data_IF_776459298011
#
_entry.id   IF_776459298011
#
_cell.length_a   1.000
_cell.length_b   1.000
_cell.length_c   1.000
_cell.angle_alpha   90.00
_cell.angle_beta   90.00
_cell.angle_gamma   90.00
#
_symmetry.space_group_name_H-M   'P 1'
#
loop_
_entity.id
_entity.type
_entity.pdbx_description
1 polymer ?
#
# COMPACT_ATOMS: atom_id res chain seq x y z
N UNK A 1 15.41 2.39 -9.31
CA UNK A 1 13.92 1.86 -7.88
C UNK A 1 12.76 1.24 -8.52
N UNK A 2 12.17 1.84 -9.54
CA UNK A 2 11.23 1.54 -10.39
C UNK A 2 10.72 0.30 -11.16
N UNK A 3 11.92 -0.50 -11.52
CA UNK A 3 11.65 -1.47 -11.93
C UNK A 3 12.08 -2.90 -11.09
N UNK A 4 12.08 -2.36 -9.91
CA UNK A 4 12.10 -3.01 -8.66
C UNK A 4 10.92 -3.64 -8.32
N UNK A 5 9.62 -2.30 -8.39
CA UNK A 5 8.35 -2.18 -8.14
C UNK A 5 7.62 -2.65 -9.07
N UNK A 6 7.70 -2.93 -10.24
CA UNK A 6 7.08 -3.42 -11.76
C UNK A 6 7.07 -4.69 -11.68
N UNK A 7 8.73 -5.25 -11.38
CA UNK A 7 8.42 -6.67 -11.15
C UNK A 7 8.07 -7.29 -9.72
N UNK A 8 7.52 -6.62 -8.81
CA UNK A 8 6.81 -6.74 -7.58
C UNK A 8 5.44 -7.11 -8.17
N UNK A 9 4.79 -5.82 -9.16
CA UNK A 9 3.42 -5.80 -9.27
C UNK A 9 3.64 -7.21 -10.38
N UNK A 10 3.99 -7.75 -10.88
CA UNK A 10 3.80 -8.58 -11.47
C UNK A 10 4.03 -9.62 -11.32
N UNK A 11 4.81 -10.00 -10.12
CA UNK A 11 4.81 -11.20 -9.81
C UNK A 11 3.70 -11.42 -8.86
N UNK A 12 3.09 -10.54 -7.96
CA UNK A 12 1.89 -10.57 -7.31
C UNK A 12 0.41 -10.50 -8.07
N UNK A 13 0.62 -10.32 -9.80
CA UNK A 13 -0.18 -10.98 -10.29
C UNK A 13 -0.49 -11.78 -11.34
N UNK A 14 0.34 -12.63 -11.27
CA UNK A 14 0.47 -13.45 -11.64
C UNK A 14 -0.06 -14.95 -11.29
N UNK A 15 -0.48 -15.48 -10.65
CA UNK A 15 -1.33 -15.96 -9.69
C UNK A 15 -2.64 -16.03 -10.19
N UNK A 16 -3.49 -14.42 -9.93
CA UNK A 16 -4.32 -14.71 -10.18
C UNK A 16 -4.83 -14.36 -11.86
N UNK A 17 -4.05 -14.18 -12.64
CA UNK A 17 -3.55 -14.08 -13.96
C UNK A 17 -3.88 -15.43 -14.84
N UNK A 18 -3.09 -16.09 -13.99
CA UNK A 18 -2.99 -18.02 -14.66
C UNK A 18 -4.73 -18.68 -13.97
N UNK A 19 -4.82 -17.90 -12.59
CA UNK A 19 -6.02 -18.84 -12.62
C UNK A 19 -7.59 -18.23 -13.47
N UNK A 20 -7.16 -16.56 -13.45
CA UNK A 20 -8.69 -16.34 -14.94
C UNK A 20 -8.37 -17.01 -16.21
N UNK A 21 -6.64 -17.28 -16.51
CA UNK A 21 -6.62 -18.16 -18.00
C UNK A 21 -7.10 -19.54 -17.77
N UNK A 22 -7.13 -19.71 -16.68
CA UNK A 22 -7.15 -21.42 -16.64
C UNK A 22 -8.94 -21.41 -16.35
N UNK A 23 -9.87 -20.88 -15.81
CA UNK A 23 -10.92 -20.52 -15.88
C UNK A 23 -11.62 -20.62 -17.40
N UNK A 24 -10.73 -19.55 -18.19
CA UNK A 24 -11.48 -19.09 -19.60
C UNK A 24 -11.19 -20.02 -20.63
N UNK A 25 -9.97 -20.62 -20.22
CA UNK A 25 -9.53 -22.36 -20.79
C UNK A 25 -10.42 -23.53 -20.94
N UNK A 26 -11.17 -23.43 -19.54
CA UNK A 26 -12.36 -24.75 -19.23
C UNK A 26 -13.18 -24.07 -19.67
N UNK A 27 -13.80 -22.95 -19.60
CA UNK A 27 -14.92 -22.63 -20.17
C UNK A 27 -14.81 -22.48 -21.59
N UNK A 28 -14.03 -21.91 -22.66
CA UNK A 28 -13.90 -21.85 -24.03
C UNK A 28 -13.52 -24.05 -24.42
N UNK A 29 -13.05 -24.69 -23.59
CA UNK A 29 -13.04 -26.26 -24.37
C UNK A 29 -14.58 -26.50 -24.02
N UNK A 30 -15.15 -26.44 -22.68
CA UNK A 30 -16.61 -27.27 -22.45
C UNK A 30 -17.45 -26.55 -23.44
N UNK A 31 -17.52 -25.77 -23.85
CA UNK A 31 -18.70 -25.44 -24.98
C UNK A 31 -18.86 -26.14 -25.99
N UNK A 32 -17.74 -26.19 -27.50
CA UNK A 32 -17.46 -27.40 -28.07
C UNK A 32 -17.30 -28.83 -27.84
N UNK A 33 -17.07 -29.18 -26.78
CA UNK A 33 -17.33 -30.40 -26.63
C UNK A 33 -18.59 -31.12 -25.98
N UNK A 34 -19.11 -29.69 -25.76
CA UNK A 34 -20.72 -30.85 -24.94
C UNK A 34 -22.06 -30.20 -26.47
N UNK A 35 -21.59 -28.99 -26.94
CA UNK A 35 -22.81 -28.63 -27.59
C UNK A 35 -22.17 -29.28 -28.65
N UNK A 36 -21.47 -29.51 -29.51
CA UNK A 36 -20.79 -30.03 -30.78
C UNK A 36 -20.21 -31.00 -31.27
N UNK A 37 -19.55 -31.87 -29.63
CA UNK A 37 -19.54 -33.46 -29.57
C UNK A 37 -17.99 -33.36 -30.60
N UNK A 38 -17.53 -32.06 -30.46
CA UNK A 38 -16.16 -31.94 -30.55
C UNK A 38 -15.02 -33.09 -30.11
N UNK A 39 -13.78 -33.39 -30.23
CA UNK A 39 -13.31 -34.24 -29.63
C UNK A 39 -12.09 -33.06 -28.56
N UNK A 40 -11.74 -33.93 -27.55
CA UNK A 40 -11.29 -32.87 -26.37
C UNK A 40 -9.31 -32.90 -27.53
N UNK A 41 -9.23 -33.49 -27.61
CA UNK A 41 -7.62 -33.60 -28.47
C UNK A 41 -7.83 -32.15 -29.63
N UNK A 42 -8.55 -31.85 -30.29
CA UNK A 42 -8.85 -30.87 -30.98
C UNK A 42 -8.90 -29.35 -30.73
N UNK A 43 -9.98 -29.22 -29.50
CA UNK A 43 -10.93 -28.07 -28.47
C UNK A 43 -9.92 -27.98 -27.51
N UNK A 44 -8.75 -27.98 -26.76
CA UNK A 44 -8.06 -28.41 -25.59
C UNK A 44 -6.83 -27.68 -26.26
N UNK A 45 -6.04 -28.03 -27.68
CA UNK A 45 -5.10 -26.68 -27.94
C UNK A 45 -5.26 -25.36 -27.80
N UNK A 46 -6.53 -25.16 -28.79
CA UNK A 46 -7.19 -23.64 -28.79
C UNK A 46 -7.68 -22.84 -27.35
N UNK A 47 -8.36 -23.84 -26.61
CA UNK A 47 -8.57 -22.99 -25.43
C UNK A 47 -7.33 -22.92 -24.60
N UNK A 48 -6.58 -23.53 -24.65
CA UNK A 48 -5.25 -23.08 -23.79
C UNK A 48 -4.69 -21.88 -24.44
N UNK A 49 -4.81 -21.80 -25.57
CA UNK A 49 -3.85 -20.40 -26.25
C UNK A 49 -4.81 -19.63 -26.22
N UNK A 50 -6.33 -19.44 -26.17
CA UNK A 50 -6.84 -18.59 -26.09
C UNK A 50 -6.73 -18.50 -24.39
N UNK A 51 -6.80 -19.25 -23.04
CA UNK A 51 -6.64 -18.45 -22.18
C UNK A 51 -5.66 -18.22 -21.51
N UNK A 52 -4.37 -18.91 -22.38
CA UNK A 52 -2.59 -17.97 -21.88
C UNK A 52 -2.94 -16.19 -22.19
N UNK A 53 -3.62 -16.21 -23.55
CA UNK A 53 -3.66 -14.54 -24.01
C UNK A 53 -4.52 -14.16 -22.93
N UNK A 54 -5.63 -14.42 -22.74
CA UNK A 54 -6.76 -13.86 -22.16
C UNK A 54 -5.57 -13.51 -20.50
N UNK A 55 -5.48 -14.34 -20.03
CA UNK A 55 -4.30 -13.55 -18.78
C UNK A 55 -3.58 -13.29 -19.02
N UNK A 56 -2.61 -13.49 -20.18
CA UNK A 56 -1.21 -12.30 -20.69
C UNK A 56 -2.16 -11.04 -20.22
N UNK A 57 -3.54 -10.93 -21.24
CA UNK A 57 -3.97 -9.44 -21.70
C UNK A 57 -3.95 -8.81 -20.39
N UNK A 58 -4.70 -9.88 -19.16
CA UNK A 58 -5.54 -9.24 -17.90
C UNK A 58 -3.97 -9.07 -17.16
N UNK A 59 -3.07 -9.69 -16.56
CA UNK A 59 -1.95 -9.52 -16.50
C UNK A 59 -1.35 -7.86 -17.00
N UNK A 60 -1.13 -7.71 -18.15
CA UNK A 60 -0.56 -6.44 -18.46
C UNK A 60 -1.58 -5.40 -18.30
N UNK A 61 -3.09 -5.46 -18.23
CA UNK A 61 -3.81 -3.94 -18.13
C UNK A 61 -3.70 -3.63 -16.65
N UNK A 62 -3.60 -4.59 -15.73
CA UNK A 62 -3.38 -4.69 -14.20
C UNK A 62 -2.36 -4.29 -13.91
N UNK A 63 -1.14 -5.03 -14.38
CA UNK A 63 -0.03 -4.09 -14.24
C UNK A 63 0.36 -2.71 -14.52
N UNK A 64 0.13 -2.38 -16.13
CA UNK A 64 0.47 -1.03 -16.89
C UNK A 64 -0.62 -0.34 -16.01
N UNK A 65 -2.04 -0.18 -14.97
CA UNK A 65 -2.62 0.75 -14.62
C UNK A 65 -2.04 0.82 -13.19
N UNK A 66 -1.60 -0.60 -12.41
CA UNK A 66 -1.08 -0.10 -11.23
C UNK A 66 0.04 0.47 -11.45
N UNK A 67 1.01 0.45 -12.23
CA UNK A 67 2.34 0.87 -12.39
C UNK A 67 2.11 2.31 -12.80
N UNK A 68 1.04 2.75 -13.54
CA UNK A 68 0.96 4.11 -13.70
C UNK A 68 0.32 5.10 -12.54
N UNK A 69 -0.73 4.23 -12.32
CA UNK A 69 -1.17 4.83 -10.59
C UNK A 69 -0.52 5.11 -9.94
N UNK A 70 0.91 3.97 -9.36
CA UNK A 70 1.65 3.91 -8.34
C UNK A 70 3.06 5.62 -8.61
N UNK A 71 3.28 5.39 -10.31
CA UNK A 71 4.09 6.34 -10.52
C UNK A 71 3.48 8.01 -10.69
N UNK A 72 1.85 7.97 -10.32
CA UNK A 72 1.26 9.38 -10.62
C UNK A 72 1.71 9.96 -8.38
N UNK A 73 1.22 8.80 -7.96
CA UNK A 73 1.28 8.90 -6.67
C UNK A 73 2.86 9.02 -6.01
N UNK A 74 3.37 8.78 -6.66
CA UNK A 74 4.87 8.92 -6.40
C UNK A 74 5.63 10.38 -6.41
N UNK A 75 5.10 10.50 -7.63
CA UNK A 75 5.11 11.98 -7.83
C UNK A 75 4.87 13.00 -7.17
N UNK A 76 2.93 12.69 -6.64
CA UNK A 76 2.65 13.36 -6.16
C UNK A 76 3.00 13.97 -4.62
N UNK A 77 3.78 13.03 -4.23
CA UNK A 77 3.97 12.54 -2.22
C UNK A 77 5.63 13.22 -2.91
N UNK A 78 6.23 13.01 -3.69
CA UNK A 78 7.69 13.13 -3.74
C UNK A 78 8.68 12.07 -3.03
N UNK A 79 8.04 10.81 -3.16
CA UNK A 79 8.32 9.60 -2.94
C UNK A 79 9.57 8.42 -3.92
N UNK A 80 10.12 8.01 -3.72
CA UNK A 80 10.70 6.90 -4.00
C UNK A 80 9.77 5.36 -4.23
N UNK A 81 9.86 5.26 -5.35
CA UNK A 81 8.99 3.51 -4.62
C UNK A 81 9.90 2.55 -5.13
N UNK A 82 10.12 1.19 -4.10
CA UNK A 82 10.97 0.25 -4.16
C UNK A 82 10.01 -1.55 -4.11
N UNK A 83 10.49 -1.89 -4.21
CA UNK A 83 9.75 -3.83 -4.07
C UNK A 83 8.71 -3.61 -3.38
N UNK A 84 9.37 -3.35 -1.89
CA UNK A 84 8.84 -2.93 -0.34
C UNK A 84 7.14 -2.38 -0.62
N UNK A 85 6.90 -1.14 -1.42
CA UNK A 85 5.90 -0.63 -1.77
C UNK A 85 4.64 -1.12 -2.49
N UNK A 86 4.62 -2.85 -2.54
CA UNK A 86 3.91 -3.70 -3.06
C UNK A 86 3.28 -4.33 -1.83
N UNK A 87 3.65 -4.23 -0.99
CA UNK A 87 3.56 -5.07 0.67
C UNK A 87 2.13 -4.01 1.11
N UNK A 88 1.42 -5.11 1.71
CA UNK A 88 0.51 -4.50 2.29
C UNK A 88 0.11 -5.63 3.92
N UNK A 89 -0.07 -5.31 5.46
CA UNK A 89 0.11 -3.78 4.95
C UNK A 89 1.54 -3.03 4.85
N UNK A 90 1.62 -1.43 4.79
CA UNK A 90 2.81 -0.91 4.54
C UNK A 90 3.01 -0.53 5.62
N UNK A 91 3.99 -0.96 6.62
CA UNK A 91 5.13 -0.89 7.82
C UNK A 91 6.17 0.04 7.36
N UNK A 92 6.36 0.96 8.20
CA UNK A 92 7.43 2.00 8.24
C UNK A 92 7.99 2.20 9.90
N UNK A 93 9.08 2.50 9.62
CA UNK A 93 9.78 2.16 11.47
C UNK A 93 10.69 3.53 11.14
N UNK A 94 10.42 4.66 12.28
CA UNK A 94 11.43 5.35 12.15
C UNK A 94 12.22 5.44 13.94
N UNK A 95 13.21 5.63 14.20
CA UNK A 95 13.72 5.36 15.41
C UNK A 95 14.77 6.51 15.90
N UNK A 96 14.33 7.60 16.53
CA UNK A 96 14.83 8.67 17.29
C UNK A 96 15.33 8.68 18.50
N UNK A 97 16.24 9.74 18.90
CA UNK A 97 17.11 9.44 19.78
C UNK A 97 16.06 10.11 21.30
N UNK A 98 16.22 9.05 22.31
CA UNK A 98 14.92 9.56 23.36
C UNK A 98 14.87 10.72 24.04
N UNK A 99 13.47 11.03 23.92
CA UNK A 99 13.25 12.78 24.30
C UNK A 99 13.18 12.46 25.79
N UNK A 100 14.27 13.55 26.17
CA UNK A 100 13.72 13.41 27.72
C UNK A 100 12.93 14.10 28.45
N UNK A 101 11.27 14.13 29.38
CA UNK A 101 10.30 14.54 30.34
C UNK A 101 9.52 14.67 29.26
N UNK A 102 9.20 13.78 28.24
CA UNK A 102 8.35 13.49 27.73
C UNK A 102 7.46 12.84 27.35
N UNK A 103 5.74 12.57 28.03
CA UNK A 103 5.04 11.31 27.66
C UNK A 103 4.99 10.93 26.33
N UNK A 104 4.44 9.25 26.44
CA UNK A 104 4.01 9.15 25.15
C UNK A 104 3.04 9.66 24.35
N UNK A 105 1.86 10.13 25.31
CA UNK A 105 1.10 10.98 25.17
C UNK A 105 1.14 12.42 24.46
N UNK A 106 2.03 13.16 24.87
CA UNK A 106 2.27 14.21 24.34
C UNK A 106 3.29 14.29 22.85
N UNK A 107 3.77 13.53 22.77
CA UNK A 107 4.43 13.20 21.87
C UNK A 107 3.74 12.79 20.20
N UNK A 108 2.72 11.65 20.75
CA UNK A 108 1.93 11.15 20.16
C UNK A 108 0.83 12.48 19.46
N UNK A 109 0.13 13.18 20.61
CA UNK A 109 -0.56 14.68 20.15
C UNK A 109 0.28 15.59 19.18
N UNK A 110 1.70 15.20 19.77
CA UNK A 110 2.65 16.85 18.72
C UNK A 110 2.27 16.15 17.45
N UNK A 111 2.48 14.77 16.92
CA UNK A 111 2.58 14.25 15.86
C UNK A 111 1.16 14.48 15.02
N UNK A 112 -0.26 14.20 15.78
CA UNK A 112 -1.44 14.27 15.25
C UNK A 112 -1.63 15.84 15.42
N UNK A 113 -1.05 16.41 15.69
CA UNK A 113 -1.23 18.50 15.36
C UNK A 113 -0.53 18.42 14.27
N UNK A 114 0.35 17.71 13.92
CA UNK A 114 1.14 18.14 12.56
C UNK A 114 0.53 17.36 11.64
N UNK A 115 0.03 16.41 11.53
CA UNK A 115 -0.74 15.37 10.80
C UNK A 115 -1.74 16.02 10.25
N UNK A 116 -2.51 16.31 10.94
CA UNK A 116 -3.73 17.33 10.86
C UNK A 116 -3.96 18.82 10.13
N UNK A 117 -2.79 19.31 10.42
CA UNK A 117 -2.33 20.43 9.73
C UNK A 117 -1.72 20.86 8.37
N UNK A 118 -1.28 19.02 8.20
CA UNK A 118 -1.05 18.62 6.67
C UNK A 118 -1.74 19.04 5.56
N UNK A 119 -2.06 19.78 4.58
CA UNK A 119 -3.08 19.95 3.57
C UNK A 119 -2.53 18.74 2.29
N UNK A 120 -1.62 18.22 2.37
CA UNK A 120 -1.17 17.07 1.83
C UNK A 120 -1.90 15.89 2.04
N UNK A 121 -1.81 15.28 3.55
CA UNK A 121 -2.73 14.67 4.24
C UNK A 121 -4.08 15.03 4.14
N UNK A 122 -5.14 14.58 3.46
CA UNK A 122 -6.32 14.50 3.73
C UNK A 122 -7.11 13.43 5.04
N UNK A 123 -7.07 14.08 6.03
CA UNK A 123 -7.47 13.59 7.25
C UNK A 123 -9.10 13.55 7.49
N UNK A 124 -9.61 12.78 6.81
CA UNK A 124 -11.08 12.40 7.26
C UNK A 124 -11.55 12.07 8.27
N UNK A 125 -11.03 11.57 9.40
CA UNK A 125 -11.38 11.16 10.53
C UNK A 125 -10.29 10.68 11.49
N UNK A 126 -9.57 10.59 12.74
CA UNK A 126 -9.34 10.55 14.08
C UNK A 126 -10.03 9.22 14.51
N UNK A 127 -9.96 7.68 14.27
CA UNK A 127 -10.99 7.20 15.07
C UNK A 127 -10.30 6.65 15.94
N UNK A 128 -8.97 6.92 17.00
CA UNK A 128 -8.84 6.79 18.07
C UNK A 128 -7.39 7.27 18.27
N UNK A 129 -7.07 7.82 19.74
CA UNK A 129 -6.30 8.31 19.94
C UNK A 129 -5.69 7.88 21.74
N UNK A 130 -4.52 8.25 21.84
CA UNK A 130 -4.47 8.05 23.01
C UNK A 130 -2.81 7.96 23.65
N UNK A 131 -2.28 7.01 24.56
CA UNK A 131 -0.92 6.85 25.11
C UNK A 131 -0.11 5.98 23.98
N UNK A 132 0.76 6.96 23.10
CA UNK A 132 1.45 5.91 22.24
C UNK A 132 0.53 5.28 21.23
N UNK A 133 -0.27 5.93 21.01
CA UNK A 133 -1.08 5.30 19.47
C UNK A 133 -2.35 6.47 19.14
N UNK A 134 -2.00 6.39 17.74
CA UNK A 134 -3.07 7.79 17.08
C UNK A 134 -3.70 6.47 16.02
N UNK A 135 -4.72 6.50 15.59
CA UNK A 135 -5.40 5.69 14.16
C UNK A 135 -6.21 7.17 14.13
N UNK A 136 -5.87 6.85 12.29
CA UNK A 136 -6.74 8.31 11.36
C UNK A 136 -7.08 6.98 10.20
N UNK A 137 -8.17 7.65 9.73
CA UNK A 137 -8.99 7.68 8.52
C UNK A 137 -8.37 8.89 7.66
N UNK A 138 -7.33 8.16 6.13
CA UNK A 138 -6.84 9.12 5.46
C UNK A 138 -7.54 9.15 4.01
N UNK A 139 -7.69 9.99 2.75
CA UNK A 139 -8.52 10.23 1.83
C UNK A 139 -7.21 10.65 1.38
N UNK A 140 -6.70 8.92 0.35
CA UNK A 140 -5.96 9.20 -0.58
C UNK A 140 -5.92 9.77 -2.41
N UNK A 141 -5.50 9.84 -3.29
CA UNK A 141 -5.65 9.57 -4.62
C UNK A 141 -7.07 8.50 -4.69
N UNK A 142 -7.81 9.56 -5.64
CA UNK A 142 -9.08 8.61 -6.28
C UNK A 142 -9.72 7.84 -5.06
N UNK A 143 -10.06 9.46 -4.08
CA UNK A 143 -10.80 8.54 -3.76
C UNK A 143 -10.93 7.57 -2.30
N UNK A 144 -9.48 7.38 -2.46
CA UNK A 144 -8.74 5.45 -1.73
C UNK A 144 -8.69 5.90 -0.35
N UNK A 145 -9.97 5.37 0.63
CA UNK A 145 -9.69 5.42 2.09
C UNK A 145 -8.71 4.63 2.51
N UNK A 146 -7.72 5.22 3.55
CA UNK A 146 -6.78 4.50 3.61
C UNK A 146 -6.71 4.78 5.60
N UNK A 147 -6.39 3.08 6.09
CA UNK A 147 -6.23 3.59 7.27
C UNK A 147 -4.99 3.49 8.24
N UNK A 148 -4.51 4.51 8.88
CA UNK A 148 -3.02 4.92 9.21
C UNK A 148 -3.11 4.46 11.09
N UNK A 149 -2.16 3.74 11.15
CA UNK A 149 -1.69 3.46 12.68
C UNK A 149 -0.52 4.13 12.83
N UNK A 150 -0.80 4.89 14.38
CA UNK A 150 0.86 5.47 14.27
C UNK A 150 0.69 5.08 16.01
N UNK A 151 2.34 4.44 15.96
CA UNK A 151 2.57 3.47 17.55
C UNK A 151 3.70 4.07 18.00
N UNK A 152 3.93 5.06 18.89
CA UNK A 152 4.84 5.98 19.58
C UNK A 152 5.15 4.82 20.76
N UNK A 153 6.81 4.76 20.70
CA UNK A 153 6.91 3.46 22.30
C UNK A 153 8.51 4.12 22.03
N UNK A 154 8.01 4.79 23.54
CA UNK A 154 9.47 5.24 24.02
C UNK A 154 10.53 4.16 25.03
N UNK A 155 11.87 4.47 24.80
CA UNK A 155 12.74 3.55 25.37
C UNK A 155 13.63 4.62 26.07
N UNK A 156 14.28 3.54 26.91
CA UNK A 156 15.34 4.68 27.79
C UNK A 156 16.69 5.33 26.88
N UNK A 157 16.77 4.59 25.60
CA UNK A 157 18.06 5.52 24.68
C UNK A 157 17.12 5.86 23.45
N UNK A 158 15.83 5.03 22.91
CA UNK A 158 15.39 5.89 21.93
C UNK A 158 13.75 5.54 22.13
N UNK A 159 13.52 6.55 21.13
CA UNK A 159 11.68 6.38 20.84
C UNK A 159 11.71 6.24 19.78
N UNK A 160 10.82 4.92 19.35
CA UNK A 160 10.38 4.19 18.03
C UNK A 160 9.19 4.70 17.68
N UNK A 161 8.90 5.46 16.50
CA UNK A 161 7.73 5.96 15.69
C UNK A 161 7.37 4.32 14.49
N UNK A 162 6.04 3.90 14.83
CA UNK A 162 5.88 2.85 13.76
C UNK A 162 4.50 3.62 13.63
N UNK A 163 4.81 3.60 12.04
CA UNK A 163 3.27 3.49 11.18
C UNK A 163 3.22 2.95 10.00
N UNK A 164 1.86 1.92 10.47
CA UNK A 164 0.83 1.06 9.54
C UNK A 164 -0.23 1.56 8.74
N UNK A 165 0.30 1.57 7.50
CA UNK A 165 -1.17 2.00 6.73
C UNK A 165 -1.60 0.66 5.91
N UNK A 166 -2.74 0.64 5.41
CA UNK A 166 -3.70 -0.41 4.89
C UNK A 166 -5.15 0.24 4.41
N UNK A 167 -5.53 -0.25 3.46
CA UNK A 167 -6.94 0.04 2.68
C UNK A 167 -7.44 -0.24 3.15
N UNK A 168 -8.88 0.29 3.39
CA UNK A 168 -10.21 -0.12 3.81
C UNK A 168 -10.81 -1.35 3.01
N UNK A 169 -10.68 -1.43 1.93
CA UNK A 169 -11.45 -2.23 1.37
C UNK A 169 -9.84 -3.77 0.70
N UNK A 170 -10.17 -4.69 1.56
CA UNK A 170 -8.85 -5.74 1.35
C UNK A 170 -8.70 -6.24 -0.09
N UNK A 171 -9.36 -5.92 -0.84
CA UNK A 171 -9.90 -6.17 -2.38
C UNK A 171 -8.59 -5.54 -2.91
N UNK A 172 -8.58 -4.26 -2.18
CA UNK A 172 -7.89 -2.89 -2.92
C UNK A 172 -6.36 -3.14 -3.14
N UNK A 173 -5.96 -4.52 -2.90
CA UNK A 173 -4.85 -5.07 -2.68
C UNK A 173 -3.59 -4.48 -3.62
N UNK A 174 -4.00 -3.54 -4.88
CA UNK A 174 -3.70 -2.80 -5.77
C UNK A 174 -2.96 -1.27 -5.54
N UNK A 175 -3.64 -1.33 -4.13
CA UNK A 175 -3.31 0.36 -3.78
C UNK A 175 -2.14 0.68 -3.18
N UNK A 176 -1.13 -0.88 -2.74
CA UNK A 176 -0.26 -0.64 -1.75
C UNK A 176 0.77 0.48 -2.24
N UNK A 177 1.02 1.27 -3.14
CA UNK A 177 1.67 2.18 -3.39
C UNK A 177 0.78 3.60 -2.80
N UNK A 178 -0.60 3.58 -2.67
CA UNK A 178 -0.85 4.88 -1.94
C UNK A 178 -0.78 4.57 -0.22
N UNK A 179 -0.80 3.67 -0.07
CA UNK A 179 -0.22 3.73 1.91
C UNK A 179 1.10 3.65 1.94
N UNK A 180 1.49 3.05 0.85
CA UNK A 180 3.27 3.35 1.00
C UNK A 180 3.40 4.72 1.20
N UNK A 181 2.83 5.42 0.37
CA UNK A 181 2.76 7.09 0.01
C UNK A 181 2.58 7.85 1.07
N UNK A 182 1.42 7.20 1.96
CA UNK A 182 1.02 7.83 2.85
C UNK A 182 1.53 7.57 4.17
N UNK A 183 1.71 5.94 4.13
CA UNK A 183 2.76 6.01 5.71
C UNK A 183 4.52 6.62 5.81
N UNK A 184 4.34 6.58 4.19
CA UNK A 184 5.64 7.38 4.24
C UNK A 184 5.73 8.75 4.66
N UNK A 185 4.73 9.96 4.58
CA UNK A 185 4.55 11.00 4.48
C UNK A 185 3.97 10.91 6.51
N UNK A 186 3.32 10.07 6.59
CA UNK A 186 2.95 10.12 8.32
C UNK A 186 4.05 10.07 8.77
N UNK A 187 5.25 9.27 8.44
CA UNK A 187 6.63 8.48 9.25
C UNK A 187 7.21 10.04 9.39
N UNK A 188 7.51 10.59 7.97
CA UNK A 188 8.25 11.52 7.91
C UNK A 188 8.08 13.19 8.70
N UNK A 189 6.28 13.22 8.76
CA UNK A 189 5.77 14.29 9.73
C UNK A 189 5.91 13.82 11.51
N UNK A 190 5.57 12.79 11.39
CA UNK A 190 6.12 11.96 12.75
C UNK A 190 7.65 12.01 13.43
N UNK A 191 8.80 12.15 12.16
CA UNK A 191 10.11 12.51 12.87
C UNK A 191 10.11 13.54 13.19
N UNK A 192 9.82 14.65 12.00
CA UNK A 192 9.87 16.12 11.71
C UNK A 192 9.43 16.59 13.60
N UNK A 193 8.34 16.37 13.85
CA UNK A 193 7.46 17.11 14.85
C UNK A 193 8.01 16.47 16.29
N UNK A 194 8.94 15.40 16.48
CA UNK A 194 9.50 14.73 16.98
C UNK A 194 10.91 15.48 17.02
N UNK A 195 11.50 15.58 16.43
CA UNK A 195 13.14 16.14 16.15
C UNK A 195 12.96 17.72 16.65
N UNK A 196 11.84 18.37 16.16
CA UNK A 196 11.42 20.00 16.44
C UNK A 196 11.45 20.13 17.96
N UNK A 197 11.14 18.88 18.41
CA UNK A 197 10.74 18.92 20.45
C UNK A 197 12.11 19.19 20.85
N UNK A 198 12.57 18.01 20.29
CA UNK A 198 14.17 17.81 20.81
C UNK A 198 15.15 19.22 20.60
N UNK A 199 15.21 20.03 19.32
CA UNK A 199 15.60 21.06 19.32
C UNK A 199 14.92 22.24 20.26
N UNK A 200 13.97 22.12 20.05
CA UNK A 200 13.29 23.29 21.20
C UNK A 200 13.01 23.01 22.62
N UNK A 201 14.01 22.14 23.23
CA UNK A 201 14.03 21.77 24.42
C UNK A 201 15.67 22.25 24.90
N UNK A 202 16.60 22.88 23.87
CA UNK A 202 17.91 22.88 24.06
C UNK A 202 18.56 24.50 23.95
N UNK A 203 17.13 24.91 24.28
CA UNK A 203 17.39 26.61 24.39
C UNK A 203 16.76 27.03 25.52
#
# INVERSE_FOLDING_TARGET
MMLGYCLAVVRRLALPALAIGVVFAAATTAVPVLDEGTPWSEAAPQALAAGAAVAFAFAAVLALTTVVGAARTARRYGIALGPEAVALPCVREVRIAAIEGRTAFQMTDSVRHVVEKDPVLRVEEVTAFGHGFLDLTLRGPSDTTVFVSVRVTTGPKETAVVVEACPEATYKKLDAAVCWALAHVVEKHAAQALHAEVAGDAL
#
